data_IF_946165806655
#
_entry.id   IF_946165806655
#
_cell.length_a   1.000
_cell.length_b   1.000
_cell.length_c   1.000
_cell.angle_alpha   90.00
_cell.angle_beta   90.00
_cell.angle_gamma   90.00
#
_symmetry.space_group_name_H-M   'P 1'
#
loop_
_entity.id
_entity.type
_entity.pdbx_description
1 polymer ?
#
# COMPACT_ATOMS: atom_id res chain seq x y z
N UNK A 1 -8.72 -40.96 -43.51
CA UNK A 1 -9.64 -41.19 -42.43
C UNK A 1 -8.71 -40.25 -41.17
N UNK A 2 -9.35 -39.60 -40.63
CA UNK A 2 -8.96 -38.65 -39.69
C UNK A 2 -9.25 -39.38 -38.69
N UNK A 3 -8.03 -38.75 -37.19
CA UNK A 3 -8.07 -38.80 -35.73
C UNK A 3 -7.40 -38.06 -35.42
N UNK A 4 -8.41 -36.73 -35.56
CA UNK A 4 -8.04 -35.94 -34.46
C UNK A 4 -8.32 -36.50 -32.90
N UNK A 5 -7.27 -35.83 -31.75
CA UNK A 5 -7.12 -36.13 -30.46
C UNK A 5 -6.84 -35.35 -29.32
N UNK A 6 -7.69 -34.61 -29.61
CA UNK A 6 -7.97 -33.20 -28.70
C UNK A 6 -7.23 -32.87 -27.58
N UNK A 7 -6.88 -31.13 -27.79
CA UNK A 7 -6.20 -30.62 -26.53
C UNK A 7 -7.12 -30.67 -25.60
N UNK A 8 -6.58 -31.26 -24.40
CA UNK A 8 -6.84 -30.95 -22.93
C UNK A 8 -6.05 -29.32 -22.39
N UNK A 9 -7.15 -28.24 -22.44
CA UNK A 9 -6.59 -27.28 -21.41
C UNK A 9 -6.98 -27.46 -20.16
N UNK A 10 -5.97 -27.82 -19.63
CA UNK A 10 -6.00 -27.66 -18.05
C UNK A 10 -6.41 -26.34 -17.53
N UNK A 11 -7.40 -26.37 -16.54
CA UNK A 11 -7.88 -24.95 -15.97
C UNK A 11 -6.79 -24.99 -14.53
N UNK A 12 -6.03 -24.67 -15.08
CA UNK A 12 -5.22 -23.73 -13.73
C UNK A 12 -6.24 -22.71 -13.32
N UNK A 13 -6.97 -23.22 -12.10
CA UNK A 13 -7.38 -22.52 -11.53
C UNK A 13 -6.58 -21.84 -10.79
N UNK A 14 -5.67 -20.51 -11.07
CA UNK A 14 -5.19 -19.16 -10.66
C UNK A 14 -6.41 -18.68 -10.16
N UNK A 15 -6.74 -18.76 -9.39
CA UNK A 15 -7.64 -18.17 -8.39
C UNK A 15 -6.52 -16.62 -8.17
N UNK A 16 -6.81 -15.50 -8.91
CA UNK A 16 -5.37 -14.40 -9.08
C UNK A 16 -6.58 -13.73 -8.04
N UNK A 17 -5.77 -14.18 -6.50
CA UNK A 17 -6.36 -12.86 -5.37
C UNK A 17 -6.07 -11.58 -5.88
N UNK A 18 -6.85 -10.71 -6.91
CA UNK A 18 -6.14 -9.35 -6.85
C UNK A 18 -5.83 -8.89 -5.84
N UNK A 19 -4.38 -8.90 -5.78
CA UNK A 19 -3.79 -8.49 -4.25
C UNK A 19 -3.36 -6.75 -4.93
N UNK A 20 -4.10 -6.22 -4.17
CA UNK A 20 -4.01 -5.07 -4.11
C UNK A 20 -2.39 -4.27 -3.45
N UNK A 21 -1.75 -3.29 -5.09
CA UNK A 21 -0.28 -3.50 -4.61
C UNK A 21 -0.42 -2.58 -3.52
N UNK A 22 0.78 -3.18 -3.06
CA UNK A 22 1.42 -2.99 -1.49
C UNK A 22 1.75 -1.23 -1.46
N UNK A 23 1.84 -0.73 -0.58
CA UNK A 23 1.67 1.08 -0.24
C UNK A 23 3.14 1.38 0.56
N UNK A 24 3.79 2.10 -0.23
CA UNK A 24 4.64 2.45 0.62
C UNK A 24 4.25 4.23 0.84
N UNK A 25 3.39 4.42 2.25
CA UNK A 25 3.05 5.66 2.87
C UNK A 25 4.15 6.83 3.80
N UNK A 26 4.36 7.80 3.22
CA UNK A 26 5.45 8.81 4.14
C UNK A 26 4.10 9.39 4.88
N UNK A 27 4.43 9.14 6.51
CA UNK A 27 3.54 10.25 7.48
C UNK A 27 4.85 11.62 8.08
N UNK A 28 3.99 12.27 7.35
CA UNK A 28 5.02 13.95 7.80
C UNK A 28 4.26 15.06 7.65
N UNK A 29 4.24 16.02 8.56
CA UNK A 29 3.55 17.66 8.78
C UNK A 29 4.44 18.39 7.53
N UNK A 30 5.71 17.98 7.20
CA UNK A 30 6.12 18.82 6.04
C UNK A 30 6.28 18.23 4.83
N UNK A 31 5.43 16.96 4.62
CA UNK A 31 5.63 16.33 2.98
C UNK A 31 5.25 16.85 1.86
N UNK A 32 4.40 17.86 2.67
CA UNK A 32 4.05 18.50 0.98
C UNK A 32 4.77 19.99 0.92
N UNK A 33 5.96 19.87 1.64
CA UNK A 33 6.68 21.24 1.35
C UNK A 33 7.98 21.00 0.37
N UNK A 34 8.25 22.39 -0.17
CA UNK A 34 8.78 22.37 -1.60
C UNK A 34 10.12 21.59 -1.15
N UNK A 35 11.08 22.10 0.09
CA UNK A 35 12.07 21.40 0.58
C UNK A 35 11.83 19.94 0.36
N UNK A 36 10.68 19.43 0.37
CA UNK A 36 10.85 17.54 0.71
C UNK A 36 10.93 17.53 -1.15
N UNK A 37 10.65 18.14 -1.41
CA UNK A 37 10.09 18.08 -3.36
C UNK A 37 10.85 16.59 -3.83
N UNK A 38 12.57 16.84 -3.59
CA UNK A 38 13.79 16.01 -3.96
C UNK A 38 13.01 14.54 -2.90
N UNK A 39 13.03 14.29 -2.14
CA UNK A 39 12.76 13.11 -1.26
C UNK A 39 11.06 12.37 -1.62
N UNK A 40 10.08 13.73 -1.77
CA UNK A 40 8.71 12.87 -2.38
C UNK A 40 9.04 12.34 -3.95
N UNK A 41 9.50 12.96 -5.08
CA UNK A 41 10.56 12.61 -6.16
C UNK A 41 11.14 10.93 -6.11
N UNK A 42 11.73 10.79 -5.03
CA UNK A 42 12.87 9.64 -5.17
C UNK A 42 11.77 8.31 -4.61
N UNK A 43 11.41 8.90 -3.09
CA UNK A 43 9.86 7.52 -2.89
C UNK A 43 9.08 7.24 -3.45
N UNK A 44 8.51 8.06 -4.61
CA UNK A 44 8.00 8.14 -5.62
C UNK A 44 8.53 6.68 -6.99
N UNK A 45 9.57 7.47 -7.27
CA UNK A 45 10.29 6.15 -8.15
C UNK A 45 10.34 5.25 -7.15
N UNK A 46 11.12 4.97 -6.07
CA UNK A 46 10.90 3.80 -5.27
C UNK A 46 9.78 2.74 -5.66
N UNK A 47 8.84 3.58 -4.72
CA UNK A 47 7.41 2.78 -4.74
C UNK A 47 7.38 2.59 -6.64
N UNK A 48 7.28 2.95 -7.65
CA UNK A 48 7.20 2.67 -8.95
C UNK A 48 7.90 1.71 -9.18
N UNK A 49 8.65 1.53 -9.24
CA UNK A 49 10.31 0.62 -9.65
C UNK A 49 9.60 -1.03 -8.90
N UNK A 50 8.91 -0.84 -6.95
CA UNK A 50 8.70 -1.65 -6.47
C UNK A 50 7.10 -2.29 -6.79
N UNK A 51 6.20 -1.72 -7.85
CA UNK A 51 5.15 -1.79 -8.35
C UNK A 51 4.74 -1.67 -6.74
N UNK A 52 4.57 -0.62 -5.88
CA UNK A 52 4.00 -0.02 -4.89
C UNK A 52 3.05 0.92 -5.28
N UNK A 53 1.98 1.47 -4.79
CA UNK A 53 1.32 2.81 -4.17
C UNK A 53 2.30 3.79 -3.39
N UNK A 54 2.54 4.81 -4.29
CA UNK A 54 3.03 5.98 -3.08
C UNK A 54 1.85 6.86 -2.68
N UNK A 55 1.84 7.14 -1.13
CA UNK A 55 0.55 7.77 -0.20
C UNK A 55 1.68 8.53 0.37
N UNK A 56 1.08 10.50 0.63
CA UNK A 56 1.75 10.83 1.28
C UNK A 56 0.76 11.51 2.03
N UNK A 57 0.91 11.87 3.87
CA UNK A 57 0.30 12.22 4.93
C UNK A 57 0.55 13.41 5.16
N UNK A 58 0.23 14.55 5.84
CA UNK A 58 0.41 15.42 6.82
C UNK A 58 0.37 14.98 7.86
N UNK A 59 -0.87 14.32 8.31
CA UNK A 59 -0.75 13.87 9.72
C UNK A 59 -1.22 12.47 9.96
N UNK A 60 -1.02 11.93 11.15
CA UNK A 60 -1.69 10.73 11.38
C UNK A 60 -2.85 10.64 10.58
N UNK A 61 -4.32 11.32 11.43
CA UNK A 61 -5.34 10.84 10.84
C UNK A 61 -5.78 10.59 9.29
N UNK A 62 -4.85 11.61 8.44
CA UNK A 62 -5.17 11.13 7.00
C UNK A 62 -4.72 9.84 6.87
N UNK A 63 -3.62 9.15 7.41
CA UNK A 63 -3.24 7.65 7.55
C UNK A 63 -4.46 6.79 8.03
N UNK A 64 -5.13 6.64 8.77
CA UNK A 64 -5.84 6.29 9.95
C UNK A 64 -7.52 6.34 9.11
N UNK A 65 -7.68 7.13 8.61
CA UNK A 65 -8.76 6.91 7.60
C UNK A 65 -8.58 6.83 5.81
N UNK A 66 -7.72 6.65 5.82
CA UNK A 66 -7.05 5.89 4.32
C UNK A 66 -7.39 4.36 4.82
N UNK A 67 -6.48 3.89 6.02
CA UNK A 67 -6.31 2.80 6.83
C UNK A 67 -8.25 1.70 6.93
N UNK A 68 -8.82 2.79 7.37
CA UNK A 68 -10.01 2.29 7.51
C UNK A 68 -10.91 1.96 6.57
N UNK A 69 -10.27 2.15 5.12
CA UNK A 69 -11.41 2.28 4.03
C UNK A 69 -9.86 1.07 3.10
N UNK A 70 -9.00 0.74 3.38
CA UNK A 70 -8.49 0.05 2.82
C UNK A 70 -8.81 -1.76 3.95
N UNK A 71 -9.22 -2.04 3.00
CA UNK A 71 -9.17 -3.64 2.62
C UNK A 71 -8.32 -4.85 2.66
N UNK A 72 -7.04 -4.73 1.83
CA UNK A 72 -6.09 -5.88 1.88
C UNK A 72 -4.53 -4.97 1.07
N UNK A 73 -3.96 -5.79 1.45
CA UNK A 73 -2.14 -5.46 1.01
C UNK A 73 -1.13 -4.86 1.98
N UNK A 74 -0.02 -5.32 2.33
CA UNK A 74 0.74 -4.78 2.61
C UNK A 74 1.00 -3.19 2.78
N UNK A 75 2.06 -2.55 3.26
CA UNK A 75 1.81 -1.13 4.03
C UNK A 75 3.19 -1.10 4.39
N UNK A 76 4.34 -0.13 4.08
CA UNK A 76 5.43 0.15 4.11
C UNK A 76 5.44 1.36 5.10
N UNK A 77 5.60 1.65 5.98
CA UNK A 77 5.39 3.14 6.50
C UNK A 77 6.51 3.85 6.96
N UNK A 78 7.03 5.26 6.28
CA UNK A 78 7.44 5.59 6.88
C UNK A 78 6.95 7.04 7.86
N UNK A 79 7.34 7.35 9.08
CA UNK A 79 6.81 8.36 9.81
C UNK A 79 8.06 8.89 10.77
N UNK A 80 7.60 9.96 11.05
CA UNK A 80 8.38 11.05 11.77
C UNK A 80 7.90 10.79 13.41
N UNK A 81 8.61 10.36 14.22
CA UNK A 81 9.23 10.17 15.38
C UNK A 81 7.92 10.79 16.24
N UNK A 82 7.22 11.94 15.93
CA UNK A 82 6.00 12.86 16.71
C UNK A 82 4.68 11.84 16.57
N UNK A 83 4.58 11.32 14.77
CA UNK A 83 3.04 10.80 14.53
C UNK A 83 3.62 9.27 14.96
N UNK A 84 4.55 8.93 15.47
CA UNK A 84 4.70 7.40 15.62
C UNK A 84 2.93 6.91 16.91
N UNK A 85 3.43 7.59 17.78
CA UNK A 85 2.34 7.77 18.86
C UNK A 85 0.74 7.38 18.20
N UNK A 86 0.44 8.44 17.78
CA UNK A 86 -0.82 8.28 17.42
C UNK A 86 -1.38 7.54 16.31
N UNK A 87 -0.30 7.57 15.32
CA UNK A 87 -0.33 5.89 14.72
C UNK A 87 -1.00 4.76 15.10
N UNK A 88 0.70 4.73 16.19
CA UNK A 88 0.14 2.96 16.85
C UNK A 88 -0.76 3.03 17.98
N UNK A 89 -1.34 4.22 18.53
CA UNK A 89 -2.27 4.29 19.51
C UNK A 89 -3.88 4.12 18.53
N UNK A 90 -3.92 4.48 17.40
CA UNK A 90 -5.29 4.28 16.39
C UNK A 90 -5.11 3.05 15.28
N UNK A 91 -4.08 2.16 15.74
CA UNK A 91 -3.77 1.06 14.39
C UNK A 91 -4.04 -0.08 15.99
N UNK A 92 -4.13 0.24 17.23
CA UNK A 92 -4.17 -0.68 18.62
C UNK A 92 -5.42 -1.63 18.25
N UNK A 93 -5.47 -3.00 17.85
CA UNK A 93 -6.46 -3.80 17.68
C UNK A 93 -7.68 -3.97 18.78
N UNK A 94 -7.53 -3.02 19.44
CA UNK A 94 -8.37 -2.99 20.93
C UNK A 94 -10.22 -1.98 20.90
N UNK A 95 -10.55 -1.82 19.49
CA UNK A 95 -11.78 -1.19 19.35
C UNK A 95 -12.48 -2.50 18.26
N UNK A 96 -12.52 -3.81 18.93
CA UNK A 96 -13.29 -4.84 18.21
C UNK A 96 -14.76 -4.63 19.19
N UNK A 97 -15.45 -3.53 18.93
CA UNK A 97 -16.93 -4.20 19.68
C UNK A 97 -17.36 -4.63 18.80
#
# INVERSE_FOLDING_TARGET
MEAVTMASPLPTSESEVSAEPAALVWCYEGCMKSEQQNKRAELQSIACSCGCRCLFYKKAIGFLRWMERKTRGAIILIVDWREVKPIADGLSPLQLQ
#
